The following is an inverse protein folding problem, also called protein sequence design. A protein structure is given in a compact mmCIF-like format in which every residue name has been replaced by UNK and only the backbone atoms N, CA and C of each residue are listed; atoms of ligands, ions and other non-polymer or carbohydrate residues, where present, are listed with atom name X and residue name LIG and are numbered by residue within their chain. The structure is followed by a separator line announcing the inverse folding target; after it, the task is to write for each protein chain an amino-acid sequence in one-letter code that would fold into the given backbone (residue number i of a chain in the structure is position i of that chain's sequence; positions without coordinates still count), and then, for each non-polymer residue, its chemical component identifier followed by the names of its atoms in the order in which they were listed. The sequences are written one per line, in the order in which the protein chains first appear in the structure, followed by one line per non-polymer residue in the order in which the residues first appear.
data_IF_427549069914
#
_entry.id   IF_427549069914
#
_cell.length_a   1.000
_cell.length_b   1.000
_cell.length_c   1.000
_cell.angle_alpha   90.00
_cell.angle_beta   90.00
_cell.angle_gamma   90.00
#
_symmetry.space_group_name_H-M   'P 1'
#
loop_
_entity.id
_entity.type
_entity.pdbx_description
1 polymer ?
#
# COMPACT_ATOMS: atom_id res chain seq x y z
N UNK A 1 -7.77 12.92 16.85
CA UNK A 1 -7.07 11.66 17.09
C UNK A 1 -6.43 11.20 15.89
N UNK A 2 -4.95 10.96 15.85
CA UNK A 2 -4.97 10.72 14.64
C UNK A 2 -4.37 9.42 14.21
N UNK A 3 -4.28 8.63 13.39
CA UNK A 3 -4.42 7.12 12.72
C UNK A 3 -2.99 7.11 12.75
N UNK A 4 -1.68 6.06 13.36
CA UNK A 4 -0.65 5.79 12.72
C UNK A 4 -0.91 4.47 12.56
N UNK A 5 0.09 4.25 11.07
CA UNK A 5 0.03 3.02 10.72
C UNK A 5 0.89 2.42 10.19
N UNK A 6 1.93 1.11 10.57
CA UNK A 6 3.19 0.68 9.67
C UNK A 6 3.22 -0.51 9.06
N UNK A 7 3.41 -0.45 8.27
CA UNK A 7 3.91 -1.96 7.87
C UNK A 7 5.33 -2.02 7.60
N UNK A 8 5.70 -3.19 8.39
CA UNK A 8 6.84 -3.67 8.02
C UNK A 8 6.74 -5.06 7.39
N UNK A 9 7.60 -5.33 6.53
CA UNK A 9 7.72 -6.58 6.05
C UNK A 9 8.30 -7.66 6.75
N UNK A 10 8.99 -7.31 7.86
CA UNK A 10 9.44 -7.84 9.16
C UNK A 10 9.81 -7.64 10.10
N UNK A 11 9.36 -8.42 11.00
CA UNK A 11 8.91 -7.84 12.77
C UNK A 11 10.63 -8.01 13.12
N UNK A 12 10.51 -6.73 13.59
CA UNK A 12 11.67 -6.19 14.59
C UNK A 12 10.74 -5.82 15.92
N UNK A 13 11.40 -6.52 17.55
CA UNK A 13 11.15 -6.04 18.51
C UNK A 13 10.91 -4.41 18.48
N UNK A 14 9.89 -3.82 18.53
CA UNK A 14 9.55 -2.34 19.05
C UNK A 14 10.70 -1.82 20.18
N UNK A 15 11.13 -0.78 20.22
CA UNK A 15 11.58 0.04 21.43
C UNK A 15 10.62 0.12 22.43
N UNK A 16 11.67 -0.25 24.07
CA UNK A 16 10.59 0.00 25.09
C UNK A 16 9.81 1.81 25.46
N UNK A 17 8.19 1.42 25.54
CA UNK A 17 7.79 3.06 25.30
C UNK A 17 8.22 3.66 26.75
N UNK A 18 8.28 4.92 26.78
CA UNK A 18 8.27 5.77 28.28
C UNK A 18 6.76 5.21 28.98
N UNK A 19 6.71 5.52 30.27
CA UNK A 19 5.52 4.82 30.76
C UNK A 19 4.45 6.16 30.59
N UNK A 20 3.02 5.49 30.46
CA UNK A 20 2.27 6.92 30.23
C UNK A 20 1.33 7.06 31.59
N UNK A 21 1.24 8.51 31.54
CA UNK A 21 0.53 8.80 33.04
C UNK A 21 -0.81 8.44 33.15
N UNK A 22 -1.13 7.60 34.65
CA UNK A 22 -2.42 6.65 34.88
C UNK A 22 -3.69 7.58 34.75
N UNK A 23 -4.23 7.91 33.41
CA UNK A 23 -5.71 8.72 33.46
C UNK A 23 -6.96 8.24 34.19
N UNK A 24 -7.69 8.77 34.45
CA UNK A 24 -8.91 8.34 35.24
C UNK A 24 -9.53 7.68 34.68
N UNK A 25 -10.57 6.53 34.93
CA UNK A 25 -11.39 5.65 34.23
C UNK A 25 -12.42 6.85 34.00
N UNK A 26 -12.71 6.55 32.36
CA UNK A 26 -13.87 7.18 31.70
C UNK A 26 -15.28 6.59 32.56
N UNK A 27 -16.22 7.71 32.92
CA UNK A 27 -17.81 7.65 33.40
C UNK A 27 -18.37 6.46 32.55
N UNK A 28 -18.84 5.23 33.55
CA UNK A 28 -19.86 3.83 32.42
C UNK A 28 -20.90 4.75 31.82
N UNK A 29 -21.06 4.77 30.79
CA UNK A 29 -22.48 5.29 30.10
C UNK A 29 -23.21 3.99 29.82
N UNK A 30 -24.53 4.41 30.59
CA UNK A 30 -25.27 2.87 30.74
C UNK A 30 -25.80 2.71 28.90
N UNK A 31 -25.40 1.13 28.78
CA UNK A 31 -25.96 1.11 27.27
C UNK A 31 -27.94 1.52 26.62
N UNK A 32 -27.66 1.71 25.56
CA UNK A 32 -29.30 2.02 24.73
C UNK A 32 -30.15 0.73 25.09
N UNK A 33 -31.36 0.95 25.44
CA UNK A 33 -32.17 -0.15 24.98
C UNK A 33 -32.21 -0.84 23.72
N UNK A 34 -32.58 -2.03 23.58
CA UNK A 34 -32.53 -2.72 22.30
C UNK A 34 -33.90 -2.26 21.37
N UNK A 35 -33.40 -1.83 20.52
CA UNK A 35 -34.68 -1.66 19.20
C UNK A 35 -35.61 -3.27 19.42
N UNK A 36 -37.13 -2.79 19.53
CA UNK A 36 -38.36 -3.14 19.09
C UNK A 36 -37.92 -4.44 17.87
N UNK A 37 -38.55 -5.63 17.71
CA UNK A 37 -38.13 -6.56 17.06
C UNK A 37 -39.23 -6.10 15.56
N UNK A 38 -38.16 -5.79 14.08
CA UNK A 38 -38.64 -5.65 12.75
C UNK A 38 -38.98 -7.07 12.76
N UNK A 39 -40.71 -7.16 12.18
CA UNK A 39 -41.45 -8.01 11.42
C UNK A 39 -40.82 -7.76 10.18
N UNK A 40 -39.82 -8.71 9.64
CA UNK A 40 -39.64 -9.29 8.65
C UNK A 40 -40.48 -9.70 7.37
N UNK A 41 -40.13 -8.83 5.94
CA UNK A 41 -41.11 -9.10 4.86
C UNK A 41 -40.84 -10.50 4.21
N UNK A 42 -42.38 -11.34 3.64
CA UNK A 42 -41.92 -12.92 3.47
C UNK A 42 -41.12 -13.00 2.35
N UNK A 43 -40.43 -13.81 1.84
CA UNK A 43 -39.19 -14.08 1.16
C UNK A 43 -39.60 -14.14 -0.33
N UNK A 44 -38.94 -13.62 -1.46
CA UNK A 44 -39.54 -13.74 -2.91
C UNK A 44 -39.56 -14.77 -3.16
N UNK A 45 -40.87 -15.04 -4.63
CA UNK A 45 -40.48 -16.68 -4.88
C UNK A 45 -39.44 -17.29 -6.01
N UNK A 46 -39.21 -18.18 -5.69
CA UNK A 46 -37.64 -18.66 -6.52
C UNK A 46 -37.96 -19.22 -7.70
N UNK A 47 -37.36 -18.61 -8.30
CA UNK A 47 -37.46 -18.87 -9.87
C UNK A 47 -36.57 -20.15 -10.46
N UNK A 48 -37.16 -21.38 -10.62
CA UNK A 48 -36.88 -22.29 -11.19
C UNK A 48 -35.69 -22.00 -12.53
N UNK A 49 -34.58 -22.15 -12.55
CA UNK A 49 -33.67 -22.46 -13.53
C UNK A 49 -33.68 -23.58 -14.18
N UNK A 50 -33.43 -23.64 -15.31
CA UNK A 50 -33.89 -25.08 -16.42
C UNK A 50 -31.90 -25.72 -15.96
N UNK A 51 -32.03 -27.11 -16.06
CA UNK A 51 -30.87 -27.64 -16.10
C UNK A 51 -29.82 -27.34 -17.11
N UNK A 52 -28.24 -27.37 -16.85
CA UNK A 52 -27.20 -27.22 -17.70
C UNK A 52 -27.18 -28.60 -18.78
N UNK A 53 -26.81 -28.38 -19.95
CA UNK A 53 -26.86 -29.23 -20.83
C UNK A 53 -25.54 -30.42 -20.63
N UNK A 54 -25.57 -31.59 -20.32
CA UNK A 54 -24.60 -32.80 -20.36
C UNK A 54 -23.93 -32.57 -21.55
N UNK A 55 -22.39 -32.20 -21.08
CA UNK A 55 -21.31 -32.17 -21.72
C UNK A 55 -20.78 -34.17 -21.90
N UNK A 56 -20.87 -34.65 -22.98
CA UNK A 56 -20.35 -36.07 -23.61
C UNK A 56 -18.79 -36.05 -23.26
N UNK A 57 -18.68 -37.32 -22.44
CA UNK A 57 -16.91 -37.58 -22.71
C UNK A 57 -15.99 -37.55 -23.58
N UNK A 58 -14.71 -37.12 -23.71
CA UNK A 58 -14.36 -37.34 -24.92
C UNK A 58 -13.71 -38.85 -25.06
N UNK A 59 -13.60 -38.97 -26.29
CA UNK A 59 -12.63 -40.54 -26.57
C UNK A 59 -11.32 -40.52 -26.50
N UNK A 60 -11.01 -41.59 -26.12
CA UNK A 60 -9.37 -42.20 -25.83
C UNK A 60 -8.70 -42.27 -26.49
N UNK A 61 -7.16 -41.60 -26.61
CA UNK A 61 -6.44 -41.60 -27.60
C UNK A 61 -5.80 -42.81 -28.43
N UNK A 62 -5.38 -42.71 -29.45
CA UNK A 62 -4.89 -43.67 -30.35
C UNK A 62 -3.47 -44.38 -29.42
N UNK A 63 -4.00 -45.87 -29.55
CA UNK A 63 -1.89 -46.17 -29.03
C UNK A 63 -1.79 -46.96 -30.64
N UNK A 64 -0.51 -46.44 -30.65
CA UNK A 64 0.71 -46.59 -31.94
C UNK A 64 2.18 -46.70 -31.82
N UNK A 65 2.58 -47.75 -31.15
CA UNK A 65 3.59 -48.57 -31.40
C UNK A 65 4.98 -47.58 -31.65
N UNK A 66 6.08 -48.12 -30.52
CA UNK A 66 7.84 -48.37 -30.60
C UNK A 66 8.03 -48.47 -32.30
N UNK A 67 9.28 -47.93 -32.36
CA UNK A 67 10.01 -48.40 -33.79
C UNK A 67 11.01 -49.29 -32.84
N UNK A 68 11.48 -50.19 -33.74
CA UNK A 68 12.89 -50.43 -32.87
C UNK A 68 14.11 -50.49 -33.32
N UNK A 69 15.03 -51.09 -32.26
CA UNK A 69 16.64 -50.24 -32.58
C UNK A 69 17.78 -50.56 -33.56
N UNK A 70 18.54 -49.87 -33.66
CA UNK A 70 19.04 -49.55 -34.89
C UNK A 70 20.26 -50.49 -35.40
N UNK A 71 20.14 -50.36 -37.15
CA UNK A 71 21.32 -51.14 -37.78
C UNK A 71 22.64 -50.01 -37.69
N UNK A 72 23.29 -50.68 -37.25
CA UNK A 72 24.90 -49.93 -37.68
C UNK A 72 25.25 -49.54 -38.94
N UNK A 73 25.69 -48.68 -39.69
CA UNK A 73 26.58 -48.28 -40.93
C UNK A 73 27.48 -47.71 -40.59
N UNK A 74 29.05 -47.41 -41.49
CA UNK A 74 30.22 -47.46 -41.10
C UNK A 74 30.29 -45.69 -41.17
N UNK A 75 31.93 -44.77 -40.52
CA UNK A 75 32.10 -43.98 -40.23
C UNK A 75 32.93 -43.09 -41.73
N UNK A 76 32.71 -41.73 -41.23
CA UNK A 76 33.36 -40.94 -42.64
C UNK A 76 34.75 -40.97 -42.35
N UNK A 77 35.55 -40.81 -43.76
CA UNK A 77 36.95 -40.23 -43.25
C UNK A 77 37.04 -39.50 -42.77
N UNK A 78 38.71 -39.01 -42.25
CA UNK A 78 39.05 -38.04 -41.07
C UNK A 78 38.94 -37.00 -41.72
N UNK A 79 38.24 -35.80 -40.88
CA UNK A 79 38.90 -34.31 -41.21
C UNK A 79 40.25 -34.29 -40.97
N UNK A 80 41.06 -33.25 -42.22
CA UNK A 80 42.48 -33.28 -41.88
C UNK A 80 42.75 -32.63 -40.94
N UNK A 81 43.67 -32.85 -39.84
CA UNK A 81 44.12 -32.20 -38.30
C UNK A 81 44.75 -30.81 -38.72
N UNK A 82 44.07 -29.42 -39.31
CA UNK A 82 44.62 -28.12 -39.02
C UNK A 82 45.41 -28.37 -37.47
N UNK A 83 46.82 -27.50 -37.88
CA UNK A 83 47.47 -26.90 -35.96
C UNK A 83 46.63 -26.43 -35.48
N UNK A 84 46.96 -26.96 -33.90
CA UNK A 84 45.98 -25.86 -33.07
C UNK A 84 46.98 -24.69 -33.11
N UNK A 85 46.03 -23.61 -33.18
CA UNK A 85 46.79 -22.57 -33.06
C UNK A 85 46.57 -22.19 -31.31
N UNK A 86 47.98 -21.77 -30.85
CA UNK A 86 47.70 -21.21 -29.64
C UNK A 86 46.73 -20.72 -28.93
N UNK A 87 45.91 -21.04 -27.34
CA UNK A 87 45.12 -20.16 -26.71
C UNK A 87 45.80 -18.91 -27.06
N UNK A 88 44.96 -17.82 -27.33
CA UNK A 88 45.13 -16.00 -26.50
C UNK A 88 45.17 -16.33 -25.13
N UNK A 89 46.54 -15.43 -24.71
CA UNK A 89 46.89 -15.80 -22.69
C UNK A 89 45.20 -15.04 -22.46
N UNK A 90 44.97 -16.07 -21.46
CA UNK A 90 43.66 -15.97 -20.66
C UNK A 90 43.62 -14.80 -20.01
N UNK A 91 43.24 -13.90 -20.56
CA UNK A 91 42.76 -12.22 -19.94
C UNK A 91 42.03 -12.68 -18.68
N UNK A 92 42.27 -12.27 -17.85
CA UNK A 92 42.07 -12.59 -16.24
C UNK A 92 40.02 -11.98 -16.34
N UNK A 93 39.49 -12.97 -15.38
CA UNK A 93 37.94 -12.45 -15.95
C UNK A 93 38.16 -11.24 -15.14
N UNK A 94 37.55 -9.74 -15.74
CA UNK A 94 37.43 -8.66 -14.83
C UNK A 94 37.11 -9.00 -13.37
N UNK A 95 37.57 -8.05 -12.49
CA UNK A 95 36.90 -8.34 -10.91
C UNK A 95 35.46 -8.17 -11.44
N UNK A 96 35.08 -8.67 -10.38
CA UNK A 96 33.11 -8.32 -9.84
C UNK A 96 32.93 -7.51 -9.70
N UNK A 97 32.28 -6.45 -10.90
CA UNK A 97 32.06 -5.35 -10.26
C UNK A 97 31.26 -5.38 -8.87
N UNK A 98 32.26 -3.95 -8.11
CA UNK A 98 31.44 -4.04 -6.63
C UNK A 98 29.81 -3.96 -6.60
N UNK A 99 29.53 -5.29 -5.79
CA UNK A 99 27.70 -5.04 -5.30
C UNK A 99 27.92 -3.31 -4.97
N UNK A 100 26.92 -2.92 -5.80
CA UNK A 100 26.61 -1.39 -5.38
C UNK A 100 25.68 -2.13 -4.57
N UNK A 101 25.88 -1.66 -2.90
CA UNK A 101 25.19 -1.62 -2.34
C UNK A 101 24.60 -0.50 -2.03
N UNK A 102 23.40 -0.11 -2.67
CA UNK A 102 22.42 0.95 -2.60
C UNK A 102 21.78 1.40 -1.38
N UNK A 103 22.29 2.32 -1.04
CA UNK A 103 22.32 2.96 0.68
C UNK A 103 20.74 2.82 0.55
N UNK A 104 20.04 2.33 1.74
CA UNK A 104 18.81 2.42 1.89
C UNK A 104 18.15 3.87 1.73
N UNK A 105 17.02 4.52 1.07
CA UNK A 105 16.42 5.22 0.56
C UNK A 105 15.10 5.69 1.91
N UNK A 106 15.40 7.12 1.92
CA UNK A 106 14.34 7.54 2.92
C UNK A 106 13.40 9.03 1.68
N UNK A 107 12.07 8.42 1.83
CA UNK A 107 11.65 9.49 1.23
C UNK A 107 10.21 10.19 2.14
N UNK A 108 9.53 10.81 1.74
CA UNK A 108 8.02 11.24 2.81
C UNK A 108 7.26 12.34 1.89
N UNK A 109 6.39 11.88 1.83
CA UNK A 109 5.23 12.88 1.48
C UNK A 109 4.18 13.14 2.58
N UNK A 110 4.53 14.86 2.77
CA UNK A 110 3.86 15.54 4.09
C UNK A 110 2.67 16.23 3.23
N UNK A 111 1.73 15.81 2.85
CA UNK A 111 -0.05 16.62 3.28
C UNK A 111 -0.10 17.43 3.96
N UNK A 112 -0.46 18.81 4.07
CA UNK A 112 -1.44 19.54 4.99
C UNK A 112 -2.40 20.43 4.34
N UNK A 113 -3.85 19.85 4.14
CA UNK A 113 -4.62 20.77 3.73
C UNK A 113 -5.81 21.96 4.94
N UNK A 114 -5.18 23.13 4.54
CA UNK A 114 -5.92 23.99 4.77
C UNK A 114 -7.08 24.55 4.97
N UNK A 115 -7.49 24.06 3.75
CA UNK A 115 -9.12 24.90 2.99
C UNK A 115 -9.01 26.61 2.73
N UNK A 116 -7.83 27.02 2.66
CA UNK A 116 -7.97 28.66 3.28
C UNK A 116 -8.96 29.16 2.41
N UNK A 117 -9.66 30.02 2.80
CA UNK A 117 -11.04 30.84 2.28
C UNK A 117 -12.10 30.13 2.09
N UNK A 118 -12.02 29.31 2.67
CA UNK A 118 -13.55 28.37 2.31
C UNK A 118 -14.37 27.80 4.22
N UNK A 119 -15.62 27.71 3.94
CA UNK A 119 -16.59 27.00 5.13
C UNK A 119 -15.91 25.62 4.92
N UNK A 120 -14.76 25.29 4.70
CA UNK A 120 -14.22 23.53 5.06
C UNK A 120 -12.59 24.38 6.14
N UNK A 121 -12.54 25.79 6.31
CA UNK A 121 -11.13 26.18 6.97
C UNK A 121 -10.53 24.94 8.00
N UNK A 122 -9.41 24.56 7.93
CA UNK A 122 -8.51 23.90 9.10
C UNK A 122 -7.46 25.01 9.48
N UNK A 123 -7.30 25.26 10.69
CA UNK A 123 -6.12 26.05 10.95
C UNK A 123 -4.89 24.81 12.05
N UNK A 124 -3.87 24.85 11.45
CA UNK A 124 -2.69 23.98 12.34
C UNK A 124 -2.07 23.26 10.99
N UNK A 125 -2.84 22.95 9.97
CA UNK A 125 -2.62 21.63 9.31
C UNK A 125 -0.91 21.82 8.47
N UNK A 126 -0.22 23.22 7.99
CA UNK A 126 0.36 23.70 7.87
C UNK A 126 1.83 23.91 9.05
N UNK A 127 1.19 24.03 10.30
CA UNK A 127 2.19 23.83 11.39
C UNK A 127 2.29 22.05 11.97
N UNK A 128 1.62 21.85 11.53
CA UNK A 128 1.84 20.09 11.75
C UNK A 128 2.64 19.50 10.91
N UNK A 129 2.25 19.79 9.21
CA UNK A 129 3.69 19.59 8.24
C UNK A 129 5.14 19.83 8.35
N UNK A 130 5.04 21.00 8.90
CA UNK A 130 6.10 21.70 9.58
C UNK A 130 6.85 21.01 10.59
N UNK A 131 6.31 20.44 11.98
CA UNK A 131 6.62 19.63 12.77
C UNK A 131 7.01 18.18 12.47
N UNK A 132 5.96 17.62 11.32
CA UNK A 132 6.57 16.51 11.02
C UNK A 132 7.89 16.61 9.79
N UNK A 133 8.17 17.33 8.88
CA UNK A 133 9.40 17.95 8.33
C UNK A 133 10.53 17.99 9.47
N UNK A 134 10.11 18.17 10.79
CA UNK A 134 11.52 18.82 11.40
C UNK A 134 11.75 18.09 12.23
N UNK A 135 10.59 17.06 12.71
CA UNK A 135 10.80 15.61 13.34
C UNK A 135 12.14 14.87 11.89
N UNK A 136 11.64 14.41 10.99
CA UNK A 136 11.73 13.27 10.01
C UNK A 136 12.97 13.76 9.47
N UNK A 137 13.68 15.07 9.56
CA UNK A 137 14.99 15.89 9.28
C UNK A 137 15.73 15.71 9.93
N UNK A 138 15.74 16.16 11.43
CA UNK A 138 16.44 16.63 12.56
C UNK A 138 16.62 15.38 13.29
N UNK A 139 15.90 13.91 14.10
CA UNK A 139 15.58 12.90 14.48
C UNK A 139 15.91 11.61 13.71
N UNK A 140 14.71 11.63 12.47
CA UNK A 140 14.91 10.31 11.39
C UNK A 140 15.99 10.43 10.41
N UNK A 141 16.49 11.70 10.34
CA UNK A 141 17.86 11.55 9.09
C UNK A 141 17.51 11.52 7.58
N UNK A 142 15.66 11.88 7.34
CA UNK A 142 16.02 12.23 6.33
C UNK A 142 16.44 13.68 5.53
N UNK A 143 17.02 13.57 4.11
CA UNK A 143 17.06 15.00 3.23
C UNK A 143 15.89 15.43 3.05
N UNK A 144 15.79 16.89 3.20
CA UNK A 144 15.48 17.32 2.52
C UNK A 144 14.99 17.46 1.30
N UNK A 145 15.57 16.83 0.57
CA UNK A 145 15.66 17.22 -1.38
C UNK A 145 14.52 15.57 -1.42
N UNK A 146 14.67 14.84 -0.26
CA UNK A 146 13.91 13.57 -0.57
C UNK A 146 12.70 13.57 0.33
N UNK A 147 11.91 14.62 0.65
CA UNK A 147 10.63 15.42 1.18
C UNK A 147 9.95 16.23 0.00
N UNK A 148 9.00 15.47 -0.49
CA UNK A 148 7.60 16.34 -0.95
C UNK A 148 6.75 16.68 -0.40
N UNK A 149 6.45 17.88 0.12
CA UNK A 149 5.66 18.62 0.60
C UNK A 149 4.41 19.39 0.11
N UNK A 150 3.61 19.16 -0.08
CA UNK A 150 2.21 19.74 -0.63
C UNK A 150 1.41 20.70 0.51
N UNK A 151 1.30 22.03 0.49
CA UNK A 151 0.73 22.83 1.82
C UNK A 151 0.03 24.33 0.55
N UNK A 152 -0.83 24.59 1.60
CA UNK A 152 -1.32 26.18 1.10
C UNK A 152 -0.05 27.50 1.58
N UNK A 153 0.96 27.07 1.89
CA UNK A 153 1.80 28.31 2.19
C UNK A 153 2.55 28.96 0.97
N UNK A 154 2.87 28.50 -0.02
CA UNK A 154 3.09 29.04 -0.73
C UNK A 154 2.23 28.94 -2.06
N UNK A 155 1.70 30.04 -2.86
CA UNK A 155 1.31 30.08 -3.88
C UNK A 155 1.95 29.34 -5.40
N UNK A 156 2.36 28.24 -5.27
CA UNK A 156 2.93 27.59 -6.28
C UNK A 156 1.94 26.26 -6.47
N UNK A 157 1.50 26.70 -7.63
CA UNK A 157 0.46 25.37 -8.36
C UNK A 157 0.88 23.96 -8.26
N UNK A 158 2.34 23.56 -8.33
CA UNK A 158 3.33 22.16 -7.93
C UNK A 158 3.15 22.01 -6.60
N UNK A 159 2.86 22.47 -5.88
CA UNK A 159 2.77 22.56 -4.26
C UNK A 159 1.39 22.24 -3.74
N UNK A 160 0.33 23.52 -4.11
CA UNK A 160 -0.67 22.92 -3.05
C UNK A 160 -1.60 21.71 -3.63
N UNK A 161 -1.63 21.64 -2.56
CA UNK A 161 -2.79 19.72 -2.33
C UNK A 161 -3.68 19.17 -3.17
N UNK A 162 -4.30 19.47 -4.54
CA UNK A 162 -4.66 19.39 -5.49
C UNK A 162 -4.95 17.82 -5.23
N UNK A 163 -6.23 17.32 -5.78
CA UNK A 163 -6.15 16.17 -6.11
C UNK A 163 -5.37 14.93 -6.53
N UNK A 164 -4.83 15.49 -7.96
CA UNK A 164 -3.72 15.39 -9.01
C UNK A 164 -2.39 15.39 -8.77
N UNK A 165 -2.03 16.55 -7.87
CA UNK A 165 -0.83 16.40 -6.99
C UNK A 165 -0.61 15.67 -5.55
N UNK A 166 -1.57 15.41 -4.90
CA UNK A 166 -1.68 14.34 -3.64
C UNK A 166 -1.55 12.95 -4.52
N UNK A 167 -2.00 12.30 -5.63
CA UNK A 167 -2.02 10.88 -6.29
C UNK A 167 -0.61 11.09 -7.02
N UNK A 168 -0.48 11.77 -7.78
CA UNK A 168 1.22 12.03 -8.03
C UNK A 168 2.37 11.92 -6.74
N UNK A 169 1.85 12.34 -6.16
CA UNK A 169 2.96 12.33 -4.64
C UNK A 169 2.97 10.96 -4.50
N UNK A 170 1.70 10.25 -4.11
CA UNK A 170 1.66 8.50 -3.55
C UNK A 170 2.67 7.30 -4.71
N UNK A 171 2.33 7.93 -5.88
CA UNK A 171 2.88 7.59 -6.95
C UNK A 171 4.47 7.62 -6.92
N UNK A 172 4.78 8.90 -6.25
CA UNK A 172 6.46 9.24 -6.06
C UNK A 172 6.81 8.97 -4.66
N UNK A 173 6.09 8.67 -4.01
CA UNK A 173 6.85 7.87 -2.79
C UNK A 173 6.96 6.57 -2.97
N UNK A 174 6.38 5.45 -3.78
CA UNK A 174 6.84 4.04 -3.85
C UNK A 174 7.65 4.31 -5.29
N UNK A 175 7.97 5.07 -6.02
CA UNK A 175 8.38 4.94 -7.48
C UNK A 175 10.09 4.48 -6.94
N UNK A 176 10.23 3.42 -7.44
CA UNK A 176 12.02 2.37 -7.27
C UNK A 176 12.02 2.15 -6.47
N UNK A 177 11.06 2.11 -5.11
CA UNK A 177 12.17 1.36 -4.01
C UNK A 177 12.08 0.19 -3.75
N UNK A 178 13.26 -0.07 -2.87
CA UNK A 178 14.06 -1.71 -2.83
C UNK A 178 14.29 -2.14 -1.49
N UNK A 179 14.53 -3.28 -1.09
CA UNK A 179 14.97 -3.77 -0.11
C UNK A 179 15.93 -2.94 1.20
N UNK A 180 15.12 -2.38 2.34
CA UNK A 180 15.78 -1.68 3.30
C UNK A 180 15.18 0.29 3.45
N UNK A 181 14.53 0.61 2.08
CA UNK A 181 13.79 1.89 1.84
C UNK A 181 12.91 1.95 2.96
N UNK A 182 12.81 3.15 3.47
CA UNK A 182 11.93 3.71 4.34
C UNK A 182 11.11 4.97 3.69
N UNK A 183 10.04 4.73 4.10
CA UNK A 183 8.71 5.87 3.05
C UNK A 183 8.00 6.38 4.30
N UNK A 184 7.65 7.20 4.71
CA UNK A 184 6.60 8.11 5.11
C UNK A 184 5.74 8.98 4.46
N UNK A 185 4.44 8.82 4.85
CA UNK A 185 3.20 9.46 3.99
C UNK A 185 2.50 10.03 5.19
N UNK A 186 2.39 11.39 5.04
CA UNK A 186 1.53 12.21 5.94
C UNK A 186 0.43 13.19 5.93
N UNK A 187 -0.35 12.86 6.12
CA UNK A 187 -2.01 13.37 5.67
C UNK A 187 -2.38 14.30 6.94
N UNK A 188 -2.46 15.43 7.21
CA UNK A 188 -3.45 16.08 7.87
C UNK A 188 -4.35 17.16 7.04
N UNK A 189 -5.27 16.82 7.21
CA UNK A 189 -6.96 17.56 6.82
C UNK A 189 -7.95 17.12 6.82
N UNK A 190 -9.25 17.12 6.52
CA UNK A 190 -10.96 16.67 6.61
C UNK A 190 -10.53 15.05 5.76
N UNK A 191 -11.11 14.21 6.35
CA UNK A 191 -11.64 12.98 5.97
C UNK A 191 -13.16 12.87 6.27
N UNK A 192 -13.56 12.05 5.18
CA UNK A 192 -14.90 11.46 4.82
C UNK A 192 -14.90 10.38 4.89
N UNK A 193 -16.62 9.55 5.50
CA UNK A 193 -16.98 8.88 4.82
C UNK A 193 -17.60 8.55 4.11
N UNK A 194 -17.80 7.88 3.05
CA UNK A 194 -18.87 7.91 1.25
C UNK A 194 -19.44 6.40 1.56
N UNK A 195 -20.76 6.16 0.98
CA UNK A 195 -21.18 5.05 1.21
C UNK A 195 -20.95 4.52 0.01
N UNK A 196 -20.60 3.28 0.16
CA UNK A 196 -20.34 2.43 -0.87
C UNK A 196 -20.77 2.34 -2.15
N UNK A 197 -20.18 2.35 -3.16
CA UNK A 197 -21.06 2.46 -4.71
C UNK A 197 -21.30 0.85 -4.91
N UNK A 198 -20.68 -0.27 -4.31
CA UNK A 198 -21.14 -1.71 -4.30
C UNK A 198 -21.07 -2.02 -3.09
N UNK A 199 -22.10 -2.91 -3.02
CA UNK A 199 -21.82 -3.28 -1.43
C UNK A 199 -21.15 -4.35 -1.26
N UNK A 200 -20.30 -4.45 -0.07
CA UNK A 200 -19.51 -5.74 0.43
C UNK A 200 -18.01 -5.57 0.43
N UNK A 201 -17.31 -4.78 0.17
CA UNK A 201 -15.68 -4.44 0.23
C UNK A 201 -15.72 -4.04 1.32
N UNK A 202 -16.30 -2.99 2.52
CA UNK A 202 -16.08 -3.13 3.63
C UNK A 202 -17.38 -3.62 5.19
N UNK A 203 -16.35 -3.85 5.84
CA UNK A 203 -18.03 -4.13 6.94
C UNK A 203 -18.96 -3.57 7.18
N UNK A 204 -18.83 -1.88 7.35
CA UNK A 204 -19.80 -1.36 7.35
C UNK A 204 -20.16 -0.19 6.32
N UNK A 205 -19.60 -0.76 5.28
CA UNK A 205 -20.40 -0.50 3.88
C UNK A 205 -20.05 0.93 3.14
N UNK A 206 -18.80 1.65 4.02
CA UNK A 206 -18.39 3.03 3.74
C UNK A 206 -17.16 3.14 3.51
N UNK A 207 -16.58 3.28 2.39
CA UNK A 207 -15.15 4.28 1.96
C UNK A 207 -14.44 5.04 2.92
N UNK A 208 -13.44 5.10 3.83
CA UNK A 208 -13.03 6.40 4.08
C UNK A 208 -11.78 6.66 2.94
N UNK A 209 -12.37 8.42 3.01
CA UNK A 209 -11.72 9.16 1.89
C UNK A 209 -10.83 10.16 2.73
N UNK A 210 -9.63 10.74 2.25
CA UNK A 210 -8.86 11.83 2.23
C UNK A 210 -9.90 13.32 1.25
N UNK A 211 -9.99 14.48 1.67
CA UNK A 211 -10.35 15.42 0.99
C UNK A 211 -9.49 16.83 0.03
N UNK A 212 -9.01 16.28 -0.63
CA UNK A 212 -7.81 17.42 -1.58
C UNK A 212 -8.43 18.81 -1.47
N UNK A 213 -7.19 19.56 -1.88
CA UNK A 213 -8.23 21.35 -1.55
C UNK A 213 -9.33 21.33 -2.33
N UNK A 214 -9.03 20.34 -3.67
CA UNK A 214 -9.70 20.86 -4.57
C UNK A 214 -11.77 19.57 -4.89
N UNK A 215 -11.52 19.39 -3.59
CA UNK A 215 -12.24 17.82 -3.91
C UNK A 215 -14.36 18.54 -3.81
N UNK A 216 -14.36 19.13 -3.75
CA UNK A 216 -15.50 20.10 -4.20
C UNK A 216 -15.71 19.94 -5.74
N UNK A 217 -14.50 19.96 -6.91
CA UNK A 217 -14.50 19.49 -8.15
C UNK A 217 -14.30 18.33 -8.69
N UNK A 218 -12.76 17.78 -7.90
CA UNK A 218 -12.48 16.96 -8.56
C UNK A 218 -13.02 15.71 -7.79
N UNK A 219 -13.11 15.75 -6.67
CA UNK A 219 -14.08 14.98 -5.46
C UNK A 219 -12.72 14.34 -4.74
N UNK A 220 -13.55 13.75 -3.78
CA UNK A 220 -12.28 13.60 -2.65
C UNK A 220 -11.45 11.97 -3.45
N UNK A 221 -10.36 11.50 -2.23
CA UNK A 221 -9.28 10.01 -2.35
C UNK A 221 -9.91 9.28 -1.62
N UNK A 222 -9.93 8.20 -2.24
CA UNK A 222 -10.70 6.86 -1.26
C UNK A 222 -9.22 6.11 -1.20
N UNK A 223 -9.88 5.52 0.21
CA UNK A 223 -8.16 4.70 0.70
C UNK A 223 -8.13 3.42 -0.21
N UNK A 224 -9.07 3.07 -0.65
CA UNK A 224 -8.80 1.91 -1.68
C UNK A 224 -8.08 2.35 -2.80
N UNK A 225 -7.81 3.19 -3.34
CA UNK A 225 -7.22 4.01 -3.77
C UNK A 225 -5.31 4.46 -3.58
N UNK A 226 -5.38 4.69 -2.04
CA UNK A 226 -4.10 4.83 -1.40
C UNK A 226 -3.76 3.34 -0.86
N UNK A 227 -4.27 2.47 -0.57
CA UNK A 227 -4.10 0.97 -0.49
C UNK A 227 -3.67 0.93 -1.75
N UNK A 228 -4.01 0.67 -2.87
CA UNK A 228 -3.32 0.15 -3.96
C UNK A 228 -2.20 0.65 -4.65
N UNK A 229 -2.12 2.14 -4.65
CA UNK A 229 -0.96 2.62 -4.77
C UNK A 229 0.07 2.77 -3.87
N UNK A 230 0.14 2.86 -2.16
CA UNK A 230 1.33 2.86 -1.62
C UNK A 230 1.31 1.47 -0.50
N UNK A 231 0.62 0.77 -0.53
CA UNK A 231 0.44 -0.50 0.03
C UNK A 231 0.44 -1.44 -0.50
N UNK A 232 0.19 -2.07 -1.70
CA UNK A 232 -0.13 -3.23 -2.59
C UNK A 232 1.21 -3.19 -3.18
N UNK A 233 2.02 -2.08 -3.72
CA UNK A 233 2.98 -2.15 -5.02
C UNK A 233 4.29 -2.44 -3.58
N UNK A 234 3.96 -2.21 -2.18
CA UNK A 234 5.42 -2.44 -1.36
C UNK A 234 6.26 -3.73 -1.65
N UNK A 235 7.44 -3.74 -2.20
CA UNK A 235 8.97 -4.87 -2.32
C UNK A 235 8.67 -5.56 -0.54
N UNK A 236 9.58 -6.56 -0.96
CA UNK A 236 9.69 -7.04 0.23
C UNK A 236 10.93 -6.61 0.96
N UNK A 237 11.01 -5.90 2.04
CA UNK A 237 12.08 -5.05 2.82
C UNK A 237 11.72 -3.53 2.98
N UNK A 238 11.28 -3.29 2.67
CA UNK A 238 10.27 -1.65 2.37
C UNK A 238 9.50 -1.54 3.78
N UNK A 239 9.82 -0.20 4.10
CA UNK A 239 9.08 0.26 5.24
C UNK A 239 8.14 1.09 5.26
N UNK A 240 6.92 1.47 5.28
CA UNK A 240 5.99 2.36 5.07
C UNK A 240 5.62 2.81 6.62
N UNK A 241 5.66 4.22 6.80
CA UNK A 241 4.74 4.58 8.10
C UNK A 241 3.90 5.60 7.77
N UNK A 242 2.69 5.40 7.69
CA UNK A 242 1.31 6.11 7.35
C UNK A 242 0.63 6.85 8.14
N UNK A 243 0.91 8.18 8.50
CA UNK A 243 0.32 8.99 9.23
C UNK A 243 -1.14 9.80 9.01
N UNK A 244 -2.21 9.60 9.38
CA UNK A 244 -3.29 10.56 8.88
C UNK A 244 -3.63 10.97 10.20
N UNK A 245 -3.88 12.46 10.08
CA UNK A 245 -4.42 13.07 11.08
C UNK A 245 -5.69 14.02 10.35
N UNK A 246 -7.22 13.00 10.66
CA UNK A 246 -7.96 13.47 9.66
C UNK A 246 -9.16 13.02 10.84
N UNK A 247 -10.51 13.13 11.05
CA UNK A 247 -11.69 12.55 11.43
C UNK A 247 -12.04 11.55 9.94
N UNK A 248 -12.39 10.34 10.87
CA UNK A 248 -12.44 8.77 10.28
C UNK A 248 -11.18 8.35 9.59
N UNK A 249 -9.98 8.43 9.88
CA UNK A 249 -8.83 8.11 9.58
C UNK A 249 -8.52 6.59 10.32
N UNK A 250 -9.46 5.73 10.97
CA UNK A 250 -9.20 4.68 11.16
C UNK A 250 -9.19 3.36 10.19
N UNK A 251 -9.51 3.46 9.08
CA UNK A 251 -9.59 2.60 8.25
C UNK A 251 -8.93 3.27 6.86
N UNK A 252 -8.66 4.57 6.86
CA UNK A 252 -7.83 4.84 5.67
C UNK A 252 -6.73 4.29 4.90
N UNK A 253 -6.14 3.05 5.55
CA UNK A 253 -4.93 2.90 4.67
C UNK A 253 -5.73 0.85 4.38
N UNK A 254 -6.95 0.17 4.29
CA UNK A 254 -6.95 -0.77 4.53
C UNK A 254 -6.00 -1.67 5.14
N UNK A 255 -5.81 -2.09 6.13
CA UNK A 255 -4.91 -2.72 6.49
C UNK A 255 -5.12 -3.62 7.46
N UNK A 256 -5.12 -4.93 7.10
CA UNK A 256 -5.78 -6.17 7.59
C UNK A 256 -5.20 -6.42 9.46
N UNK A 257 -4.00 -5.59 10.16
CA UNK A 257 -4.18 -5.55 11.14
C UNK A 257 -3.79 -4.09 11.75
N UNK A 258 -4.83 -3.74 12.59
CA UNK A 258 -5.27 -2.49 13.14
C UNK A 258 -4.90 -3.00 14.09
N UNK A 259 -3.88 -2.28 14.88
CA UNK A 259 -3.40 -2.43 16.36
C UNK A 259 -4.14 -1.21 17.28
N UNK A 260 -5.46 -1.09 18.20
CA UNK A 260 -5.77 -0.05 19.06
C UNK A 260 -5.41 0.04 20.40
N UNK A 261 -5.10 0.59 20.31
CA UNK A 261 -3.59 0.97 21.87
C UNK A 261 -4.39 1.46 23.00
N UNK A 262 -6.03 1.53 22.67
CA UNK A 262 -6.71 1.86 24.06
C UNK A 262 -7.58 0.40 24.62
N UNK A 263 -7.18 -0.32 23.89
CA UNK A 263 -8.03 -1.36 23.83
C UNK A 263 -7.36 -3.17 24.08
N UNK A 264 -5.51 -3.15 24.11
CA UNK A 264 -4.86 -4.35 23.94
C UNK A 264 -5.38 -5.12 22.83
N UNK A 265 -6.27 -4.78 21.88
CA UNK A 265 -6.69 -6.34 21.39
C UNK A 265 -5.70 -6.13 19.95
N UNK A 266 -5.36 -6.67 19.46
CA UNK A 266 -4.92 -7.20 18.17
C UNK A 266 -6.02 -8.05 17.56
N UNK A 267 -6.96 -7.20 17.16
CA UNK A 267 -8.17 -7.63 16.01
C UNK A 267 -7.90 -7.92 14.64
N UNK A 268 -7.77 -9.23 14.37
CA UNK A 268 -7.77 -9.99 12.81
C UNK A 268 -9.07 -9.48 11.87
N UNK A 269 -8.99 -8.09 10.98
CA UNK A 269 -9.77 -8.24 9.95
C UNK A 269 -9.36 -9.41 8.78
N UNK A 270 -10.10 -10.52 9.41
CA UNK A 270 -9.95 -11.41 7.62
C UNK A 270 -11.38 -11.06 6.65
#
# INVERSE_FOLDING_TARGET
MGCFCSKRTQPRPPPPFPPVPKQPPPPVLKPPLPPPPVSEPPPPPVSKLPPPPVLKPPLPPPTVSEPPPPLMSKPPPPPMLKPPLLPPPISEPPPPLPFQSKTPKKRALLCGVSYKNSKHELKGTINDVNNMKDLLVNYFGFLEDNLLILTEEKDDPKVIPTKNNIEKGLQWLVEGCSDGDSLVFYFAGHGASVDEALAGDEKDGKDETICPLDFLKEGKILDNYINSTIVGPLKKGVTLHAIVDACHSGTILDLSNVYNLETYICNFMI
#
